data_IF_259447974189
#
_entry.id   IF_259447974189
#
_cell.length_a   1.000
_cell.length_b   1.000
_cell.length_c   1.000
_cell.angle_alpha   90.00
_cell.angle_beta   90.00
_cell.angle_gamma   90.00
#
_symmetry.space_group_name_H-M   'P 1'
#
loop_
_entity.id
_entity.type
_entity.pdbx_description
1 polymer ?
#
# COMPACT_ATOMS: atom_id res chain seq x y z
N UNK A 1 -13.85 -15.90 -16.03
CA UNK A 1 -13.21 -15.18 -15.01
C UNK A 1 -12.70 -16.51 -13.90
N UNK A 2 -11.50 -16.83 -13.17
CA UNK A 2 -11.44 -17.71 -12.55
C UNK A 2 -10.94 -17.17 -11.01
N UNK A 3 -11.44 -17.21 -10.03
CA UNK A 3 -11.46 -17.39 -8.70
C UNK A 3 -10.55 -18.16 -7.93
N UNK A 4 -9.55 -17.95 -7.49
CA UNK A 4 -8.66 -18.66 -6.63
C UNK A 4 -8.97 -18.37 -5.34
N UNK A 5 -8.70 -19.93 -4.31
CA UNK A 5 -8.74 -19.12 -2.89
C UNK A 5 -7.54 -18.45 -2.42
N UNK A 6 -7.03 -19.40 -1.40
CA UNK A 6 -5.66 -19.43 -0.62
C UNK A 6 -5.44 -19.70 -1.33
N UNK A 7 -3.87 -18.74 -1.95
CA UNK A 7 -2.61 -18.87 -2.25
C UNK A 7 -1.50 -18.68 -1.44
N UNK A 8 -0.57 -20.09 -1.41
CA UNK A 8 0.49 -19.78 -0.36
C UNK A 8 1.66 -18.73 -0.63
N UNK A 9 2.19 -19.01 -1.95
CA UNK A 9 2.84 -17.82 -2.88
C UNK A 9 2.03 -17.30 -3.73
N UNK A 10 1.63 -16.07 -3.63
CA UNK A 10 1.22 -15.23 -4.70
C UNK A 10 2.35 -14.20 -6.07
N UNK A 11 3.19 -14.81 -5.84
CA UNK A 11 4.61 -14.66 -6.54
C UNK A 11 4.25 -15.17 -8.29
N UNK A 12 3.88 -16.07 -8.74
CA UNK A 12 4.22 -16.93 -9.65
C UNK A 12 2.88 -15.86 -10.54
N UNK A 13 1.88 -15.39 -10.08
CA UNK A 13 0.67 -15.17 -10.35
C UNK A 13 0.74 -13.74 -10.28
N UNK A 14 1.42 -12.71 -9.60
CA UNK A 14 2.06 -11.47 -9.83
C UNK A 14 2.86 -11.50 -11.05
N UNK A 15 3.80 -12.28 -10.93
CA UNK A 15 4.89 -12.09 -12.03
C UNK A 15 4.10 -12.70 -13.72
N UNK A 16 3.18 -13.34 -13.49
CA UNK A 16 2.34 -13.91 -14.48
C UNK A 16 1.06 -12.74 -15.31
N UNK A 17 0.97 -11.93 -14.15
CA UNK A 17 -0.30 -10.81 -14.44
C UNK A 17 0.63 -9.35 -15.42
N UNK A 18 -0.58 -9.44 -16.70
CA UNK A 18 -0.12 -8.19 -17.55
C UNK A 18 -0.56 -6.85 -17.02
N UNK A 19 -1.70 -7.17 -15.72
CA UNK A 19 -2.55 -5.62 -15.54
C UNK A 19 -3.26 -5.98 -14.23
N UNK A 20 -3.00 -5.03 -13.34
CA UNK A 20 -3.80 -5.01 -11.93
C UNK A 20 -5.04 -4.31 -12.14
N UNK A 21 -6.09 -4.81 -11.44
CA UNK A 21 -7.10 -4.50 -10.97
C UNK A 21 -7.81 -3.86 -10.33
N UNK A 22 -8.26 -2.68 -9.28
CA UNK A 22 -8.77 -2.10 -8.38
C UNK A 22 -9.91 -1.54 -8.47
N UNK A 23 -10.77 -2.24 -8.79
CA UNK A 23 -12.40 -1.61 -8.92
C UNK A 23 -13.44 -1.20 -7.47
N UNK A 24 -12.67 -0.82 -6.56
CA UNK A 24 -13.03 -0.24 -5.22
C UNK A 24 -14.35 0.44 -5.29
N UNK A 25 -14.79 0.15 -4.53
CA UNK A 25 -16.46 1.17 -4.68
C UNK A 25 -16.27 1.59 -2.93
N UNK A 26 -15.42 0.98 -1.90
CA UNK A 26 -15.44 1.86 -0.38
C UNK A 26 -14.08 1.41 -0.12
N UNK A 27 -13.28 2.01 1.02
CA UNK A 27 -12.65 1.28 1.78
C UNK A 27 -11.58 2.82 2.22
N UNK A 28 -10.85 2.84 3.02
CA UNK A 28 -10.24 3.90 3.42
C UNK A 28 -8.88 3.17 3.98
N UNK A 29 -7.82 3.88 4.19
CA UNK A 29 -6.42 4.20 4.10
C UNK A 29 -5.50 3.54 2.76
N UNK A 30 -4.02 3.10 2.92
CA UNK A 30 -3.13 2.43 1.92
C UNK A 30 -3.45 1.43 0.99
N UNK A 31 -3.76 0.81 -0.16
CA UNK A 31 -4.65 -0.54 -0.21
C UNK A 31 -2.55 -0.86 -0.69
N UNK A 32 -2.82 -2.33 0.11
CA UNK A 32 -1.73 -2.79 0.30
C UNK A 32 -1.62 -3.79 -1.30
N UNK A 33 -2.53 -4.10 -1.80
CA UNK A 33 -2.63 -4.91 -3.35
C UNK A 33 -2.26 -4.27 -4.24
N UNK A 34 -2.61 -2.75 -4.09
CA UNK A 34 -1.93 -2.20 -5.26
C UNK A 34 -0.72 -1.61 -5.15
N UNK A 35 0.04 -1.99 -3.62
CA UNK A 35 1.10 -1.88 -3.65
C UNK A 35 2.27 -3.31 -3.91
N UNK A 36 1.74 -3.87 -3.38
CA UNK A 36 2.01 -5.19 -3.78
C UNK A 36 2.24 -5.45 -5.79
N UNK A 37 0.99 -5.48 -6.34
CA UNK A 37 1.32 -5.17 -7.87
C UNK A 37 1.95 -4.09 -8.45
N UNK A 38 2.06 -2.91 -7.88
CA UNK A 38 3.23 -2.11 -8.23
C UNK A 38 4.95 -2.65 -7.87
N UNK A 39 4.61 -2.99 -6.77
CA UNK A 39 6.37 -3.74 -6.66
C UNK A 39 7.00 -5.14 -7.80
N UNK A 40 5.51 -5.63 -8.14
CA UNK A 40 5.96 -6.63 -9.49
C UNK A 40 5.89 -5.81 -10.67
N UNK A 41 5.95 -4.66 -10.58
CA UNK A 41 5.93 -3.93 -12.23
C UNK A 41 4.89 -3.99 -12.71
N UNK A 42 3.57 -4.61 -12.29
CA UNK A 42 2.56 -4.83 -13.17
C UNK A 42 2.16 -2.89 -12.89
N UNK A 43 1.56 -2.17 -13.96
CA UNK A 43 0.66 -1.02 -14.45
C UNK A 43 -0.77 -1.54 -13.55
N UNK A 44 -1.48 -0.61 -12.66
CA UNK A 44 -2.32 -0.53 -12.37
C UNK A 44 -4.21 -0.05 -12.90
N UNK A 45 -5.22 -0.47 -12.94
CA UNK A 45 -6.24 0.63 -13.24
C UNK A 45 -7.05 0.35 -12.38
N UNK A 46 -7.69 1.53 -11.33
CA UNK A 46 -7.74 1.20 -10.41
C UNK A 46 -9.13 3.06 -10.39
N UNK A 47 -9.84 2.48 -8.74
CA UNK A 47 -10.95 3.46 -8.66
C UNK A 47 -10.36 4.81 -8.28
N UNK A 48 -10.97 6.08 -7.97
CA UNK A 48 -10.56 7.14 -7.24
C UNK A 48 -10.51 6.29 -5.75
N UNK A 49 -11.09 5.96 -5.25
CA UNK A 49 -11.25 5.56 -4.02
C UNK A 49 -10.83 4.56 -3.60
N UNK A 50 -9.78 3.82 -4.22
CA UNK A 50 -8.64 2.93 -4.60
C UNK A 50 -7.36 3.54 -4.34
N UNK A 51 -6.51 4.57 -4.70
CA UNK A 51 -5.75 5.35 -5.29
C UNK A 51 -5.80 6.32 -4.32
N UNK A 52 -6.71 7.06 -3.26
CA UNK A 52 -6.80 7.64 -1.89
C UNK A 52 -5.50 7.20 -0.96
N UNK A 53 -4.68 8.23 -0.29
CA UNK A 53 -3.29 8.23 0.30
C UNK A 53 -2.46 7.32 -0.56
N UNK A 54 -1.81 7.38 -1.48
CA UNK A 54 -0.91 6.33 -2.13
C UNK A 54 0.01 7.18 -3.30
N UNK A 55 0.05 8.68 -3.42
CA UNK A 55 0.20 9.19 -3.49
C UNK A 55 0.80 9.13 -4.97
N UNK A 56 -0.55 8.93 -6.01
CA UNK A 56 -0.50 8.56 -7.33
C UNK A 56 -1.32 9.63 -8.03
N UNK A 57 -0.84 9.82 -9.32
CA UNK A 57 -1.50 10.60 -10.31
C UNK A 57 -2.00 9.86 -11.68
N UNK A 58 -3.20 10.09 -12.04
CA UNK A 58 -4.06 9.98 -12.91
C UNK A 58 -2.69 9.97 -14.53
N UNK A 59 -2.85 8.38 -15.16
CA UNK A 59 -2.13 9.30 -16.18
C UNK A 59 -0.35 9.24 -16.16
N UNK A 60 -0.16 9.21 -15.23
CA UNK A 60 1.50 8.82 -14.94
C UNK A 60 1.48 7.45 -14.30
N UNK A 61 1.19 7.67 -12.85
CA UNK A 61 1.62 6.07 -12.21
C UNK A 61 0.57 5.25 -12.14
N UNK A 62 -0.47 5.43 -12.67
CA UNK A 62 -2.02 4.77 -12.79
C UNK A 62 -2.90 4.93 -13.52
N UNK A 63 -3.56 4.22 -14.25
CA UNK A 63 -5.17 4.97 -14.86
C UNK A 63 -6.68 4.31 -13.91
N UNK A 64 -6.93 6.15 -13.39
CA UNK A 64 -8.16 6.57 -12.63
C UNK A 64 -9.60 6.24 -13.16
N UNK A 65 -10.33 5.45 -13.10
CA UNK A 65 -11.40 5.27 -13.92
C UNK A 65 -12.33 4.62 -12.70
N UNK A 66 -13.69 5.76 -12.26
CA UNK A 66 -15.34 5.56 -11.50
C UNK A 66 -15.88 4.66 -12.24
N UNK A 67 -16.29 5.32 -13.44
CA UNK A 67 -17.33 4.61 -14.34
C UNK A 67 -16.82 3.35 -15.04
N UNK A 68 -17.63 2.29 -14.51
CA UNK A 68 -17.35 0.94 -15.39
C UNK A 68 -17.15 1.00 -16.67
N UNK A 69 -17.48 1.84 -17.77
CA UNK A 69 -17.20 1.62 -19.14
C UNK A 69 -15.88 2.46 -19.43
N UNK A 70 -15.60 3.47 -18.95
CA UNK A 70 -14.13 4.40 -18.81
C UNK A 70 -12.86 3.17 -17.95
N UNK A 71 -13.42 2.52 -16.88
CA UNK A 71 -12.71 1.56 -16.55
C UNK A 71 -12.25 0.30 -18.04
N UNK A 72 -13.41 -0.16 -18.00
CA UNK A 72 -12.91 -0.74 -19.51
C UNK A 72 -12.18 -0.56 -19.94
N UNK A 73 -12.30 0.86 -20.51
CA UNK A 73 -12.02 1.09 -21.42
C UNK A 73 -10.46 1.56 -21.38
N UNK A 74 -10.23 1.71 -20.22
CA UNK A 74 -8.70 1.97 -19.48
C UNK A 74 -8.14 0.69 -19.41
N UNK A 75 -8.57 -0.74 -19.39
CA UNK A 75 -7.60 -1.30 -18.96
C UNK A 75 -7.75 -1.93 -20.43
N UNK A 76 -8.73 -2.16 -21.40
CA UNK A 76 -8.31 -2.19 -22.99
C UNK A 76 -7.07 -1.33 -23.69
N UNK A 77 -7.17 0.10 -23.44
CA UNK A 77 -5.82 0.83 -23.26
C UNK A 77 -4.82 0.75 -23.30
N UNK A 78 -4.27 0.09 -21.43
CA UNK A 78 -3.11 -0.30 -20.82
C UNK A 78 -2.60 -1.06 -21.58
N UNK A 79 -3.75 -2.58 -22.11
CA UNK A 79 -3.17 -3.77 -22.75
C UNK A 79 -2.56 -3.75 -23.96
N UNK A 80 -3.10 -3.11 -25.16
CA UNK A 80 -2.88 -2.30 -26.15
C UNK A 80 -1.86 -1.62 -26.42
N UNK A 81 -1.65 -0.93 -25.55
CA UNK A 81 -0.11 0.04 -25.58
C UNK A 81 0.46 -0.01 -25.18
N UNK A 82 1.99 -0.71 -25.48
CA UNK A 82 2.76 -0.89 -24.69
C UNK A 82 3.76 -0.02 -24.22
N UNK A 83 3.56 1.07 -24.95
CA UNK A 83 4.67 2.43 -24.33
C UNK A 83 4.18 2.92 -22.89
N UNK A 84 2.62 3.09 -22.97
CA UNK A 84 1.83 3.37 -21.98
C UNK A 84 2.22 2.49 -21.13
N UNK A 85 2.10 0.93 -20.90
CA UNK A 85 2.29 -0.04 -20.25
C UNK A 85 4.08 -0.02 -19.58
N UNK A 86 4.31 0.40 -20.09
CA UNK A 86 6.03 0.68 -19.51
C UNK A 86 6.07 1.66 -18.64
N UNK A 87 5.17 2.67 -19.16
CA UNK A 87 5.93 3.86 -18.65
C UNK A 87 5.09 3.47 -17.03
N UNK A 88 3.87 3.01 -17.01
CA UNK A 88 3.27 3.30 -15.75
C UNK A 88 3.58 2.52 -14.76
N UNK A 89 4.15 1.22 -15.78
CA UNK A 89 4.77 -0.03 -14.94
C UNK A 89 5.98 0.68 -13.94
N UNK A 90 7.37 1.61 -14.76
CA UNK A 90 8.15 1.96 -13.98
C UNK A 90 8.03 2.80 -13.14
N UNK A 91 6.76 3.95 -13.47
CA UNK A 91 6.30 5.00 -12.24
C UNK A 91 5.44 4.27 -11.26
N UNK A 92 4.89 3.65 -11.39
CA UNK A 92 4.46 2.84 -9.80
C UNK A 92 5.88 1.70 -9.41
N UNK A 93 6.68 1.38 -10.06
CA UNK A 93 8.16 1.13 -9.37
C UNK A 93 8.40 2.01 -8.32
N UNK A 94 8.96 3.23 -8.64
CA UNK A 94 9.67 4.33 -8.57
C UNK A 94 8.75 5.16 -7.76
N UNK A 95 7.30 4.45 -7.07
CA UNK A 95 6.32 5.16 -6.46
C UNK A 95 6.27 4.29 -5.14
N UNK A 96 6.80 3.09 -5.01
CA UNK A 96 7.04 2.37 -4.44
C UNK A 96 7.83 2.57 -3.59
N UNK A 97 9.16 2.51 -4.25
CA UNK A 97 10.50 3.06 -3.98
C UNK A 97 10.48 4.79 -2.90
N UNK A 98 10.08 5.64 -3.17
CA UNK A 98 10.31 6.41 -2.68
C UNK A 98 8.98 6.60 -2.13
N UNK A 99 7.93 6.19 -1.51
CA UNK A 99 7.21 6.35 -0.24
C UNK A 99 6.72 5.00 0.46
N UNK A 100 7.13 4.16 0.16
CA UNK A 100 6.33 2.79 0.48
C UNK A 100 7.37 1.47 0.74
N UNK A 101 8.72 1.72 0.06
CA UNK A 101 10.10 1.39 0.44
C UNK A 101 10.25 0.99 2.29
N UNK A 102 11.34 0.48 2.62
CA UNK A 102 12.05 0.50 4.10
C UNK A 102 13.15 1.72 3.91
N UNK A 103 13.33 1.59 3.00
CA UNK A 103 14.75 3.07 3.24
C UNK A 103 13.31 4.78 3.52
N UNK A 104 12.55 4.91 2.69
CA UNK A 104 11.56 5.88 3.51
C UNK A 104 10.74 5.80 4.50
N UNK A 105 10.53 4.62 5.03
CA UNK A 105 10.06 4.35 6.43
C UNK A 105 11.00 4.52 7.35
N UNK A 106 12.01 4.27 7.26
CA UNK A 106 13.13 4.50 8.57
C UNK A 106 13.25 5.70 9.54
N UNK A 107 13.49 6.94 8.20
CA UNK A 107 13.60 8.37 9.09
C UNK A 107 12.57 8.60 9.36
N UNK A 108 11.20 8.26 9.08
CA UNK A 108 9.71 8.81 10.19
C UNK A 108 10.15 8.09 11.27
N UNK A 109 10.14 6.36 11.03
CA UNK A 109 9.80 5.93 12.29
C UNK A 109 11.19 6.73 13.38
N UNK A 110 12.36 6.77 13.06
CA UNK A 110 13.22 7.09 14.21
C UNK A 110 12.67 8.15 14.44
N UNK A 111 12.50 9.48 13.46
CA UNK A 111 11.88 10.63 13.98
C UNK A 111 10.58 10.47 15.24
N UNK A 112 9.51 9.78 15.39
CA UNK A 112 9.08 9.37 15.95
C UNK A 112 9.64 8.70 17.62
N UNK A 113 10.43 7.59 17.44
CA UNK A 113 10.79 7.40 18.17
C UNK A 113 11.74 8.06 19.08
N UNK A 114 12.52 8.84 18.75
CA UNK A 114 13.19 10.03 19.01
C UNK A 114 12.43 11.33 19.97
N UNK A 115 11.43 11.45 19.07
CA UNK A 115 10.65 12.43 19.95
C UNK A 115 9.71 11.95 20.81
N UNK A 116 9.34 11.03 21.50
CA UNK A 116 9.24 10.29 22.17
C UNK A 116 10.08 9.93 23.77
N UNK A 117 11.30 9.83 23.21
CA UNK A 117 12.43 10.13 24.56
C UNK A 117 12.95 11.44 24.92
N UNK A 118 12.05 12.67 24.35
CA UNK A 118 12.66 14.19 24.87
C UNK A 118 11.43 14.61 25.31
N UNK A 119 10.62 13.43 26.52
CA UNK A 119 9.54 14.04 27.36
C UNK A 119 10.40 14.14 28.57
N UNK A 120 11.16 15.29 28.62
CA UNK A 120 11.52 15.96 30.04
C UNK A 120 10.82 15.56 31.59
N UNK A 121 10.89 14.86 31.72
CA UNK A 121 10.99 14.93 33.34
C UNK A 121 9.39 14.78 33.63
N UNK A 122 8.87 14.97 32.95
CA UNK A 122 7.15 14.18 33.61
C UNK A 122 6.11 13.44 32.54
N UNK A 123 6.20 11.96 33.35
CA UNK A 123 5.96 10.67 32.16
C UNK A 123 4.57 10.66 32.86
N UNK A 124 3.75 11.56 31.91
CA UNK A 124 2.20 12.08 32.22
C UNK A 124 1.91 10.02 31.04
N UNK A 125 1.46 8.90 31.36
CA UNK A 125 1.28 7.83 30.36
C UNK A 125 0.22 8.16 29.54
N UNK A 126 -0.03 7.99 28.35
CA UNK A 126 -1.09 8.49 27.19
C UNK A 126 -2.23 8.04 27.78
N UNK A 127 -3.37 8.64 27.91
CA UNK A 127 -4.48 8.42 28.34
C UNK A 127 -5.43 7.11 28.13
N UNK A 128 -4.64 5.92 26.88
CA UNK A 128 -4.74 4.25 26.88
C UNK A 128 -4.12 3.40 27.00
N UNK A 129 -2.94 4.37 28.14
CA UNK A 129 -2.16 2.90 28.59
C UNK A 129 -2.72 3.00 30.37
N UNK A 130 -3.47 4.20 31.11
CA UNK A 130 -4.26 3.86 32.30
C UNK A 130 -5.36 3.07 31.91
N UNK A 131 -5.61 2.48 31.11
CA UNK A 131 -6.82 1.31 30.57
C UNK A 131 -6.24 -0.31 30.53
N UNK A 132 -4.74 -0.15 30.81
CA UNK A 132 -4.26 -1.45 30.56
C UNK A 132 -4.23 -1.94 32.35
N UNK A 133 -5.09 -3.32 32.82
CA UNK A 133 -4.55 -3.59 34.16
C UNK A 133 -2.61 -4.20 34.10
N UNK A 134 -2.72 -4.65 35.19
CA UNK A 134 -0.96 -4.80 35.24
C UNK A 134 -0.43 -6.16 34.85
N UNK A 135 -1.66 -6.85 34.79
CA UNK A 135 -1.14 -8.45 34.03
C UNK A 135 -1.41 -8.29 31.97
N UNK A 136 -1.97 -7.55 31.45
CA UNK A 136 -1.71 -7.29 30.45
C UNK A 136 -0.23 -6.58 29.55
N UNK A 137 -0.04 -5.61 30.69
CA UNK A 137 1.53 -5.51 30.18
C UNK A 137 2.72 -6.23 30.08
N UNK A 138 2.40 -7.17 31.03
CA UNK A 138 3.33 -8.18 31.18
C UNK A 138 3.44 -8.94 29.55
N UNK A 139 2.51 -9.51 29.28
CA UNK A 139 2.08 -10.60 27.87
C UNK A 139 2.59 -9.84 26.85
N UNK A 140 2.38 -8.39 26.65
CA UNK A 140 2.93 -7.54 25.38
C UNK A 140 4.60 -7.37 25.55
N UNK A 141 5.36 -7.29 26.89
CA UNK A 141 6.69 -7.06 26.92
C UNK A 141 7.35 -8.59 26.71
N UNK A 142 6.46 -9.82 27.06
CA UNK A 142 7.43 -11.15 26.38
C UNK A 142 7.40 -11.06 24.64
N UNK A 143 6.41 -10.49 23.95
CA UNK A 143 6.29 -10.55 22.78
C UNK A 143 7.12 -10.19 21.92
N UNK A 144 7.58 -8.69 22.24
CA UNK A 144 8.80 -7.84 21.73
C UNK A 144 10.44 -8.34 21.96
N UNK A 145 10.35 -9.67 22.66
CA UNK A 145 11.85 -10.04 22.92
C UNK A 145 11.87 -11.58 22.11
N UNK A 146 11.29 -12.06 20.98
CA UNK A 146 11.75 -13.30 20.17
C UNK A 146 11.82 -12.97 18.83
#
# INVERSE_FOLDING_TARGET
MLIRGHIPDLTPHMDGARIAVAPLRFGAGVKGKINLSMAHGQPVVATQCAVEGMHLRHGDDVLIADDPTEFANAVIRLYRDPALWQRLSNHGLDNIERHFSLAAARPVVKDVLLRQGDCGGSCCPPPWAAALTPLSALRLWAIAQR
#
